data_IF_945371789748
#
_entry.id   IF_945371789748
#
_cell.length_a   1.000
_cell.length_b   1.000
_cell.length_c   1.000
_cell.angle_alpha   90.00
_cell.angle_beta   90.00
_cell.angle_gamma   90.00
#
_symmetry.space_group_name_H-M   'P 1'
#
loop_
_entity.id
_entity.type
_entity.pdbx_description
1 polymer ?
#
# COMPACT_ATOMS: atom_id res chain seq x y z
N UNK A 1 21.23 6.07 6.26
CA UNK A 1 20.94 6.45 5.07
C UNK A 1 20.12 5.01 4.32
N UNK A 2 19.21 5.62 3.63
CA UNK A 2 18.36 4.68 3.10
C UNK A 2 18.80 3.85 1.68
N UNK A 3 19.87 4.07 1.26
CA UNK A 3 20.67 3.67 -0.04
C UNK A 3 19.40 3.17 -0.95
N UNK A 4 19.54 2.10 -1.98
CA UNK A 4 18.91 1.92 -3.59
C UNK A 4 17.63 1.11 -2.70
N UNK A 5 17.29 1.75 -1.06
CA UNK A 5 15.74 1.28 -0.55
C UNK A 5 15.06 2.69 -0.48
N UNK A 6 15.01 3.78 -0.94
CA UNK A 6 14.36 4.94 -1.18
C UNK A 6 14.16 4.92 -2.28
N UNK A 7 12.32 5.43 -2.52
CA UNK A 7 11.11 5.67 -3.78
C UNK A 7 11.88 6.64 -3.69
N UNK A 8 12.35 7.31 -5.13
CA UNK A 8 12.68 8.91 -5.05
C UNK A 8 12.18 8.86 -6.61
N UNK A 9 11.34 10.31 -7.16
CA UNK A 9 11.69 11.05 -8.67
C UNK A 9 13.21 11.02 -8.75
N UNK A 10 14.32 10.53 -9.87
CA UNK A 10 15.47 10.57 -10.15
C UNK A 10 16.34 9.78 -9.12
N UNK A 11 15.63 8.56 -8.29
CA UNK A 11 16.74 7.47 -7.95
C UNK A 11 17.18 6.87 -8.64
N UNK A 12 18.25 6.03 -8.17
CA UNK A 12 18.75 4.88 -8.86
C UNK A 12 18.14 4.08 -9.46
N UNK A 13 16.97 3.78 -9.30
CA UNK A 13 16.01 2.84 -9.43
C UNK A 13 14.79 3.95 -10.66
N UNK A 14 14.76 3.53 -11.40
CA UNK A 14 13.64 4.41 -12.20
C UNK A 14 12.12 3.61 -12.27
N UNK A 15 11.64 4.49 -11.11
CA UNK A 15 10.38 4.46 -11.25
C UNK A 15 8.94 4.91 -12.24
N UNK A 16 8.53 4.11 -12.64
CA UNK A 16 7.32 4.27 -13.55
C UNK A 16 6.68 5.82 -13.44
N UNK A 17 6.10 6.48 -13.79
CA UNK A 17 5.00 7.88 -13.30
C UNK A 17 3.41 7.46 -12.69
N UNK A 18 3.43 7.65 -11.37
CA UNK A 18 2.70 6.78 -10.67
C UNK A 18 2.82 5.67 -10.05
N UNK A 19 3.88 5.36 -9.81
CA UNK A 19 4.54 4.48 -8.80
C UNK A 19 3.43 4.15 -7.31
N UNK A 20 3.55 5.31 -7.02
CA UNK A 20 2.64 5.18 -5.72
C UNK A 20 1.48 4.13 -5.42
N UNK A 21 0.62 4.29 -6.77
CA UNK A 21 -0.02 2.68 -7.05
C UNK A 21 0.18 1.39 -6.90
N UNK A 22 1.43 1.83 -6.87
CA UNK A 22 2.36 0.43 -7.19
C UNK A 22 3.08 -0.11 -5.81
N UNK A 23 2.97 0.55 -5.02
CA UNK A 23 3.49 -0.20 -3.67
C UNK A 23 2.70 -0.50 -2.91
N UNK A 24 2.82 -1.89 -2.54
CA UNK A 24 1.64 -2.57 -1.72
C UNK A 24 1.43 -1.46 -0.64
N UNK A 25 2.53 -1.03 0.20
CA UNK A 25 2.43 0.24 1.19
C UNK A 25 1.29 1.39 1.17
N UNK A 26 1.41 1.87 0.04
CA UNK A 26 0.73 2.93 -0.21
C UNK A 26 -1.02 2.90 -0.35
N UNK A 27 -1.00 1.87 -1.85
CA UNK A 27 -2.37 1.25 -2.70
C UNK A 27 -3.18 0.75 -1.12
N UNK A 28 -2.27 -0.14 -0.20
CA UNK A 28 -2.97 -0.98 0.86
C UNK A 28 -2.79 -0.41 1.91
N UNK A 29 -2.16 -0.79 2.75
CA UNK A 29 -1.44 -0.81 3.87
C UNK A 29 -2.00 1.03 4.44
N UNK A 30 -1.39 2.58 3.80
CA UNK A 30 -2.17 3.62 4.10
C UNK A 30 -4.01 3.91 3.92
N UNK A 31 -3.91 2.73 2.90
CA UNK A 31 -6.17 3.70 3.04
C UNK A 31 -6.49 2.02 3.81
N UNK A 32 -6.27 1.04 4.21
CA UNK A 32 -6.45 -0.12 4.65
C UNK A 32 -6.62 0.45 6.33
N UNK A 33 -5.10 0.91 7.19
CA UNK A 33 -5.00 0.98 8.32
C UNK A 33 -5.56 2.23 8.93
N UNK A 34 -5.32 3.55 7.90
CA UNK A 34 -6.20 4.51 8.16
C UNK A 34 -7.95 4.70 8.22
N UNK A 35 -8.67 3.96 7.28
CA UNK A 35 -9.86 3.57 7.41
C UNK A 35 -10.27 3.11 9.17
N UNK A 36 -9.97 1.81 9.14
CA UNK A 36 -9.61 1.49 10.59
C UNK A 36 -9.36 2.03 12.30
N UNK A 37 -8.71 2.72 12.00
CA UNK A 37 -7.85 3.81 13.14
C UNK A 37 -8.59 4.86 13.43
N UNK A 38 -9.20 5.93 12.34
CA UNK A 38 -10.16 6.54 12.29
C UNK A 38 -11.88 6.14 12.15
N UNK A 39 -12.27 4.84 12.34
CA UNK A 39 -13.77 4.48 12.49
C UNK A 39 -13.93 5.00 14.03
N UNK A 40 -13.28 5.08 14.92
CA UNK A 40 -13.96 5.08 16.60
C UNK A 40 -13.53 6.81 16.67
N UNK A 41 -13.15 7.47 15.61
CA UNK A 41 -12.49 8.92 16.26
C UNK A 41 -12.03 9.34 17.16
N UNK A 42 -11.07 8.85 17.51
CA UNK A 42 -10.16 9.33 18.38
C UNK A 42 -9.78 10.51 18.59
N UNK A 43 -9.87 10.62 19.82
CA UNK A 43 -9.70 12.37 20.27
C UNK A 43 -8.07 12.85 20.45
N UNK A 44 -7.60 11.52 21.28
CA UNK A 44 -6.55 12.34 21.65
C UNK A 44 -5.26 11.04 21.08
N UNK A 45 -4.19 12.03 21.10
CA UNK A 45 -3.08 11.12 20.63
C UNK A 45 -2.67 9.77 21.39
N UNK A 46 -2.91 9.48 22.46
CA UNK A 46 -2.74 8.13 23.07
C UNK A 46 -3.88 7.27 22.35
N UNK A 47 -5.05 7.68 22.52
CA UNK A 47 -5.96 6.95 21.47
C UNK A 47 -5.49 6.13 20.03
N UNK A 48 -4.70 7.09 18.90
CA UNK A 48 -4.51 7.17 18.05
C UNK A 48 -3.59 6.11 18.11
N UNK A 49 -2.36 6.65 18.90
CA UNK A 49 -0.92 5.07 18.94
C UNK A 49 -1.89 3.89 19.02
N UNK A 50 -2.78 3.49 20.20
CA UNK A 50 -3.14 2.50 20.58
C UNK A 50 -4.05 1.62 19.68
N UNK A 51 -4.84 2.64 18.71
CA UNK A 51 -5.86 2.02 17.65
C UNK A 51 -4.76 1.81 16.36
N UNK A 52 -3.82 2.28 16.07
CA UNK A 52 -2.51 2.13 15.43
C UNK A 52 -1.97 0.61 15.32
N UNK A 53 -1.18 0.81 17.12
CA UNK A 53 -1.08 -0.96 17.60
C UNK A 53 -1.96 -2.36 17.35
N UNK A 54 -3.44 -2.06 17.72
CA UNK A 54 -4.55 -2.54 17.05
C UNK A 54 -4.25 -3.09 16.10
N UNK A 55 -5.01 -2.60 14.78
CA UNK A 55 -5.04 -2.23 13.58
C UNK A 55 -3.83 -3.33 12.99
N UNK A 56 -2.59 -2.41 13.06
CA UNK A 56 -1.74 -3.36 12.88
C UNK A 56 -1.10 -4.88 13.34
N UNK A 57 -1.45 -4.60 14.73
CA UNK A 57 -1.87 -6.25 15.41
C UNK A 57 -2.78 -7.12 14.48
N UNK A 58 -3.70 -6.42 14.17
CA UNK A 58 -4.68 -7.88 13.24
C UNK A 58 -4.43 -7.67 11.95
N UNK A 59 -3.26 -7.48 11.44
CA UNK A 59 -2.91 -7.95 10.20
C UNK A 59 -2.51 -9.09 10.11
N UNK A 60 -3.13 -9.89 9.59
CA UNK A 60 -3.49 -11.31 9.29
C UNK A 60 -2.24 -11.82 7.93
N UNK A 61 -1.27 -12.58 7.80
CA UNK A 61 -0.69 -13.21 7.04
C UNK A 61 -1.08 -13.14 5.73
N UNK A 62 -2.11 -13.76 5.77
CA UNK A 62 -3.10 -14.10 4.41
C UNK A 62 -3.74 -12.87 4.30
N UNK A 63 -4.37 -11.68 4.39
CA UNK A 63 -4.51 -10.28 3.92
C UNK A 63 -2.99 -9.48 3.28
N UNK A 64 -1.67 -10.08 3.51
CA UNK A 64 -0.70 -9.69 3.04
C UNK A 64 -0.03 -10.60 2.33
N UNK A 65 -0.78 -12.15 1.82
CA UNK A 65 -0.48 -12.65 1.00
C UNK A 65 -0.99 -11.88 -0.46
N UNK A 66 -2.44 -11.93 -0.13
CA UNK A 66 -3.62 -11.47 -1.37
C UNK A 66 -2.81 -10.10 -1.61
N UNK A 67 -2.54 -9.16 -0.96
CA UNK A 67 -1.93 -7.92 -1.77
C UNK A 67 -0.80 -7.96 -2.15
N UNK A 68 0.33 -9.15 -2.07
CA UNK A 68 1.57 -9.23 -2.93
C UNK A 68 0.83 -10.02 -3.85
N UNK A 69 0.09 -11.00 -3.91
CA UNK A 69 -0.68 -11.73 -5.45
C UNK A 69 -1.40 -10.77 -6.50
N UNK A 70 -1.97 -9.85 -5.83
CA UNK A 70 -2.64 -8.13 -6.64
C UNK A 70 -1.14 -7.41 -6.96
N UNK A 71 -0.57 -7.51 -6.33
CA UNK A 71 0.58 -6.94 -6.98
C UNK A 71 1.87 -7.37 -7.63
N UNK A 72 1.97 -8.54 -7.92
CA UNK A 72 2.05 -9.44 -8.69
C UNK A 72 1.54 -9.29 -10.13
N UNK A 73 0.20 -9.30 -9.99
CA UNK A 73 -1.07 -9.39 -10.88
C UNK A 73 -0.47 -7.94 -11.48
N UNK A 74 -0.75 -6.50 -10.95
CA UNK A 74 -0.33 -5.60 -11.87
C UNK A 74 0.43 -5.03 -12.08
N UNK A 75 2.33 -6.11 -11.51
CA UNK A 75 3.05 -5.60 -12.58
C UNK A 75 3.33 -6.58 -13.95
N UNK A 76 2.30 -7.10 -13.52
CA UNK A 76 2.49 -8.68 -14.77
C UNK A 76 1.31 -7.77 -16.13
N UNK A 77 0.29 -7.16 -15.66
CA UNK A 77 -0.62 -6.23 -15.99
C UNK A 77 0.34 -5.14 -16.89
N UNK A 78 1.01 -4.63 -16.36
CA UNK A 78 2.17 -3.24 -16.71
C UNK A 78 3.05 -3.79 -18.26
N UNK A 79 3.56 -4.77 -17.43
CA UNK A 79 4.42 -5.42 -18.24
C UNK A 79 3.67 -6.04 -20.12
N UNK A 80 2.36 -5.94 -19.84
CA UNK A 80 1.88 -6.78 -20.94
C UNK A 80 0.85 -5.71 -21.62
N UNK A 81 0.77 -4.22 -21.24
CA UNK A 81 0.25 -3.06 -21.56
C UNK A 81 1.23 -1.96 -22.11
N UNK A 82 2.63 -2.46 -21.79
CA UNK A 82 3.29 -1.12 -22.70
C UNK A 82 3.68 -0.18 -21.69
N UNK A 83 3.07 -0.36 -20.57
CA UNK A 83 2.65 1.09 -19.46
C UNK A 83 1.17 2.12 -19.57
N UNK A 84 0.07 0.95 -20.23
CA UNK A 84 -1.49 1.83 -20.50
C UNK A 84 -1.59 1.74 -19.30
N UNK A 85 -2.66 2.74 -19.30
CA UNK A 85 -3.64 2.91 -17.65
C UNK A 85 -4.48 1.87 -17.52
N UNK A 86 -4.07 1.26 -16.32
CA UNK A 86 -4.46 0.28 -15.15
C UNK A 86 -5.74 1.09 -14.86
N UNK A 87 -6.96 -0.07 -15.16
CA UNK A 87 -8.32 0.02 -14.77
C UNK A 87 -8.26 -0.20 -13.20
N UNK A 88 -9.13 0.88 -12.03
CA UNK A 88 -9.18 1.10 -10.80
C UNK A 88 -9.37 -0.42 -10.37
N UNK A 89 -8.59 -1.72 -10.17
CA UNK A 89 -9.20 -2.38 -9.33
C UNK A 89 -9.85 -2.40 -8.21
N UNK A 90 -10.73 -2.62 -7.70
CA UNK A 90 -11.12 -2.42 -6.47
C UNK A 90 -11.23 -3.38 -5.85
N UNK A 91 -10.21 -3.46 -4.39
CA UNK A 91 -10.27 -4.20 -3.16
C UNK A 91 -11.72 -4.89 -2.93
N UNK A 92 -11.79 -5.87 -3.22
CA UNK A 92 -12.72 -6.80 -2.06
C UNK A 92 -11.84 -7.80 -1.46
N UNK A 93 -12.17 -7.42 -0.16
CA UNK A 93 -11.88 -8.16 1.07
C UNK A 93 -12.38 -9.42 1.62
#
# INVERSE_FOLDING_TARGET
MFGDRLISRFGPVDWLPRSCDLTPLDYFLWGYVKSLVYADKPQTLDHLEDNIRCVIADIRPQMLEKVIENWTSRLNYIRASRGSHMPEIIFKM
#
